data_IF_254779424312
#
_entry.id   IF_254779424312
#
_cell.length_a   1.000
_cell.length_b   1.000
_cell.length_c   1.000
_cell.angle_alpha   90.00
_cell.angle_beta   90.00
_cell.angle_gamma   90.00
#
_symmetry.space_group_name_H-M   'P 1'
#
loop_
_entity.id
_entity.type
_entity.pdbx_description
1 polymer ?
#
# COMPACT_ATOMS: atom_id res chain seq x y z
N UNK A 1 -31.30 28.32 -22.45
CA UNK A 1 -30.70 26.90 -22.13
C UNK A 1 -29.16 26.80 -22.35
N UNK A 2 -28.61 27.08 -23.46
CA UNK A 2 -27.31 26.58 -23.56
C UNK A 2 -26.35 26.70 -22.24
N UNK A 3 -26.11 27.87 -21.34
CA UNK A 3 -25.76 27.87 -20.00
C UNK A 3 -25.79 26.77 -19.16
N UNK A 4 -27.13 26.00 -19.29
CA UNK A 4 -27.92 25.30 -18.39
C UNK A 4 -27.31 23.55 -18.92
N UNK A 5 -27.15 23.71 -20.19
CA UNK A 5 -26.84 22.46 -20.72
C UNK A 5 -25.38 22.42 -20.80
N UNK A 6 -24.41 23.12 -20.96
CA UNK A 6 -23.14 23.26 -20.31
C UNK A 6 -22.95 23.33 -18.81
N UNK A 7 -23.88 23.40 -17.79
CA UNK A 7 -23.15 23.06 -16.43
C UNK A 7 -23.61 21.24 -15.98
N UNK A 8 -24.74 21.02 -16.52
CA UNK A 8 -24.88 19.48 -16.46
C UNK A 8 -23.92 18.41 -17.39
N UNK A 9 -23.52 18.79 -18.22
CA UNK A 9 -22.35 18.11 -19.29
C UNK A 9 -20.74 18.25 -18.21
N UNK A 10 -20.53 19.69 -17.47
CA UNK A 10 -19.54 19.88 -16.79
C UNK A 10 -19.50 19.25 -15.23
N UNK A 11 -20.79 19.08 -14.47
CA UNK A 11 -21.03 17.81 -13.59
C UNK A 11 -20.48 16.75 -14.03
N UNK A 12 -21.21 16.14 -14.90
CA UNK A 12 -21.17 14.81 -15.74
C UNK A 12 -19.72 14.52 -15.66
N UNK A 13 -19.18 15.49 -16.80
CA UNK A 13 -17.59 15.34 -17.09
C UNK A 13 -16.51 15.48 -16.02
N UNK A 14 -16.62 16.46 -14.91
CA UNK A 14 -16.31 15.74 -13.37
C UNK A 14 -15.88 14.66 -12.71
N UNK A 15 -17.28 14.01 -13.05
CA UNK A 15 -17.68 12.83 -12.15
C UNK A 15 -16.60 11.93 -12.89
N UNK A 16 -16.85 11.94 -13.86
CA UNK A 16 -15.82 10.77 -14.76
C UNK A 16 -14.19 11.29 -14.37
N UNK A 17 -14.31 12.53 -14.69
CA UNK A 17 -12.88 12.75 -14.49
C UNK A 17 -12.46 12.13 -12.85
N UNK A 18 -13.07 12.63 -12.18
CA UNK A 18 -12.71 11.65 -11.00
C UNK A 18 -12.75 10.58 -10.64
N UNK A 19 -13.43 9.75 -11.23
CA UNK A 19 -13.83 8.04 -11.41
C UNK A 19 -12.37 7.77 -12.43
N UNK A 20 -11.67 8.61 -13.03
CA UNK A 20 -10.79 8.00 -13.79
C UNK A 20 -9.61 8.57 -13.02
N UNK A 21 -9.52 9.72 -12.37
CA UNK A 21 -8.50 9.78 -11.63
C UNK A 21 -7.93 8.77 -10.23
N UNK A 22 -9.33 8.30 -9.89
CA UNK A 22 -9.59 7.50 -8.91
C UNK A 22 -9.11 6.03 -9.23
N UNK A 23 -9.32 5.67 -10.52
CA UNK A 23 -8.51 4.68 -11.05
C UNK A 23 -7.28 4.55 -11.67
N UNK A 24 -7.22 5.84 -11.59
CA UNK A 24 -5.60 5.85 -12.04
C UNK A 24 -4.78 5.90 -11.01
N UNK A 25 -4.95 6.01 -9.99
CA UNK A 25 -4.35 6.14 -8.11
C UNK A 25 -4.79 4.50 -7.85
N UNK A 26 -5.34 4.22 -8.09
CA UNK A 26 -5.64 2.65 -7.51
C UNK A 26 -4.84 1.70 -8.47
N UNK A 27 -4.40 2.02 -9.38
CA UNK A 27 -4.09 1.27 -10.12
C UNK A 27 -2.43 1.27 -10.58
N UNK A 28 -2.08 2.21 -10.02
CA UNK A 28 -0.36 2.44 -9.97
C UNK A 28 0.49 1.88 -8.59
N UNK A 29 1.38 0.94 -9.28
CA UNK A 29 2.44 0.48 -8.04
C UNK A 29 2.42 1.03 -6.89
N UNK A 30 2.69 1.19 -5.99
CA UNK A 30 3.50 1.67 -4.82
C UNK A 30 4.96 1.47 -4.96
N UNK A 31 5.48 2.07 -4.92
CA UNK A 31 7.21 2.25 -5.07
C UNK A 31 7.70 2.53 -4.25
N UNK A 32 8.37 1.19 -2.77
CA UNK A 32 9.02 1.77 -1.94
C UNK A 32 10.86 1.67 -1.47
N UNK A 33 11.07 2.64 -1.44
CA UNK A 33 12.42 3.19 -1.31
C UNK A 33 13.10 2.50 -0.37
N UNK A 34 13.82 1.40 -0.61
CA UNK A 34 14.16 0.32 0.66
C UNK A 34 15.93 0.50 0.22
N UNK A 35 16.63 0.54 1.78
CA UNK A 35 17.89 0.91 2.13
C UNK A 35 18.31 -0.39 2.56
N UNK A 36 19.26 -0.55 2.10
CA UNK A 36 20.45 -2.23 1.82
C UNK A 36 21.14 -1.92 1.98
N UNK A 37 22.35 -2.58 2.63
CA UNK A 37 23.58 -2.66 2.80
C UNK A 37 24.25 -3.65 0.98
N UNK A 38 25.04 -2.79 0.20
CA UNK A 38 25.42 -2.98 -1.02
C UNK A 38 26.30 -4.50 -0.48
N UNK A 39 26.03 -5.07 -1.89
CA UNK A 39 26.74 -6.62 -2.07
C UNK A 39 26.23 -7.78 -0.98
N UNK A 40 25.67 -7.67 -0.20
CA UNK A 40 25.04 -8.77 0.64
C UNK A 40 23.99 -9.44 0.09
N UNK A 41 23.49 -10.56 0.54
CA UNK A 41 22.01 -11.31 0.41
C UNK A 41 21.54 -10.44 0.43
N UNK A 42 20.93 -9.46 1.56
CA UNK A 42 19.95 -9.32 1.35
C UNK A 42 19.81 -8.51 0.28
N UNK A 43 20.78 -7.47 -0.16
CA UNK A 43 19.98 -7.00 -1.72
C UNK A 43 20.13 -7.40 -2.65
N UNK A 44 20.73 -8.98 -3.22
CA UNK A 44 20.18 -10.12 -3.94
C UNK A 44 18.57 -10.46 -3.94
N UNK A 45 18.07 -10.27 -2.29
CA UNK A 45 16.98 -11.13 -2.02
C UNK A 45 16.33 -10.24 -2.64
N UNK A 46 16.05 -8.51 -2.26
CA UNK A 46 15.56 -7.46 -2.58
C UNK A 46 15.63 -7.51 -3.91
N UNK A 47 16.73 -7.30 -4.48
CA UNK A 47 16.63 -7.53 -6.48
C UNK A 47 15.46 -8.53 -7.02
N UNK A 48 15.39 -10.13 -6.18
CA UNK A 48 15.11 -11.16 -6.61
C UNK A 48 13.86 -10.89 -6.98
N UNK A 49 13.24 -10.10 -5.47
CA UNK A 49 11.79 -10.25 -5.22
C UNK A 49 11.62 -9.23 -6.42
N UNK A 50 11.87 -8.30 -6.71
CA UNK A 50 11.42 -6.81 -7.36
C UNK A 50 11.94 -7.35 -8.76
N UNK A 51 11.99 -8.31 -9.54
CA UNK A 51 11.94 -8.74 -10.46
C UNK A 51 10.73 -9.54 -10.62
N UNK A 52 10.54 -10.76 -9.39
CA UNK A 52 9.08 -11.01 -10.08
C UNK A 52 7.91 -10.31 -9.55
N UNK A 53 8.00 -9.15 -8.62
CA UNK A 53 6.72 -8.21 -8.64
C UNK A 53 6.39 -7.34 -10.30
N UNK A 54 7.62 -7.16 -10.77
CA UNK A 54 7.52 -6.58 -11.93
C UNK A 54 6.99 -7.57 -12.89
N UNK A 55 7.54 -9.01 -13.25
CA UNK A 55 6.73 -10.14 -14.06
C UNK A 55 5.55 -10.66 -13.43
N UNK A 56 5.04 -10.31 -12.56
CA UNK A 56 3.78 -10.87 -12.13
C UNK A 56 2.64 -9.83 -11.78
N UNK A 57 3.29 -8.47 -12.26
CA UNK A 57 2.44 -7.25 -12.14
C UNK A 57 1.60 -6.57 -10.86
N UNK A 58 2.66 -6.82 -10.10
CA UNK A 58 2.44 -6.60 -8.87
C UNK A 58 2.40 -5.60 -8.21
N UNK A 59 1.05 -4.94 -7.47
CA UNK A 59 0.74 -3.77 -6.88
C UNK A 59 2.09 -3.16 -6.27
N UNK A 60 3.64 -3.72 -5.66
CA UNK A 60 4.30 -3.36 -5.24
C UNK A 60 5.62 -3.38 -5.68
N UNK A 61 6.56 -2.29 -5.95
CA UNK A 61 7.67 -2.37 -6.56
C UNK A 61 8.44 -1.68 -5.63
N UNK A 62 10.15 -2.31 -5.41
CA UNK A 62 11.43 -1.55 -4.60
C UNK A 62 12.44 -0.72 -5.64
N UNK A 63 12.67 0.79 -5.43
CA UNK A 63 13.13 1.05 -5.73
C UNK A 63 14.46 1.36 -4.23
N UNK A 64 15.79 0.14 -4.97
CA UNK A 64 16.75 0.22 -3.64
C UNK A 64 17.59 0.68 -3.83
N UNK A 65 17.85 1.17 -2.55
CA UNK A 65 19.22 2.64 -2.10
C UNK A 65 20.56 1.41 -1.50
N UNK A 66 21.64 1.48 -1.64
CA UNK A 66 22.55 0.73 -1.69
C UNK A 66 22.93 1.80 -1.04
N UNK A 67 23.23 1.07 0.55
CA UNK A 67 24.03 1.67 1.86
C UNK A 67 25.30 1.30 1.76
N UNK A 68 26.21 2.10 2.41
CA UNK A 68 27.53 1.52 2.91
C UNK A 68 27.53 0.26 3.86
N UNK A 69 26.60 0.41 4.82
CA UNK A 69 26.75 -0.75 5.70
C UNK A 69 24.89 -0.71 6.37
N UNK A 70 24.32 -2.01 7.48
CA UNK A 70 23.30 -1.95 7.68
C UNK A 70 22.91 -0.36 8.50
N UNK A 71 23.95 -0.09 9.49
CA UNK A 71 23.73 1.25 10.56
C UNK A 71 23.23 3.02 8.86
N UNK A 72 24.15 2.43 8.27
CA UNK A 72 23.85 3.69 7.47
C UNK A 72 22.56 3.62 6.33
N UNK A 73 21.97 2.17 6.51
CA UNK A 73 20.18 1.78 5.78
C UNK A 73 19.22 2.80 6.97
N UNK A 74 20.00 2.17 8.31
CA UNK A 74 19.45 2.34 9.49
C UNK A 74 18.90 4.12 9.60
N UNK A 75 20.32 4.59 9.19
CA UNK A 75 19.89 6.26 9.69
C UNK A 75 19.61 6.77 8.17
N UNK A 76 19.50 6.03 7.05
CA UNK A 76 18.70 6.26 5.69
C UNK A 76 17.14 6.35 6.40
N UNK A 77 16.36 5.16 6.76
CA UNK A 77 15.09 5.48 7.79
C UNK A 77 15.33 6.38 8.54
N UNK A 78 15.76 6.93 9.66
CA UNK A 78 16.20 7.94 10.55
C UNK A 78 15.77 9.24 10.02
N UNK A 79 16.20 9.30 8.70
CA UNK A 79 16.06 10.34 8.09
C UNK A 79 14.84 10.54 6.86
N UNK A 80 14.04 9.73 6.86
CA UNK A 80 13.18 9.80 6.10
C UNK A 80 13.32 9.48 4.46
N UNK A 81 14.85 9.33 4.34
CA UNK A 81 15.46 9.22 2.82
C UNK A 81 15.06 7.97 2.03
N UNK A 82 14.53 6.80 2.92
CA UNK A 82 13.60 5.45 2.35
C UNK A 82 12.72 5.34 3.78
N UNK A 83 11.55 4.67 3.02
CA UNK A 83 10.61 3.63 3.52
C UNK A 83 10.59 3.22 4.06
N UNK A 84 11.59 1.66 3.32
CA UNK A 84 11.85 0.45 4.18
C UNK A 84 13.64 0.22 4.26
N UNK A 85 14.09 -0.22 5.02
CA UNK A 85 15.20 -0.50 5.61
C UNK A 85 15.59 -1.91 5.85
N UNK A 86 16.64 -2.97 5.22
CA UNK A 86 17.36 -3.55 6.18
C UNK A 86 18.01 -3.56 7.14
N UNK A 87 17.68 -4.01 7.95
CA UNK A 87 18.27 -3.43 9.44
C UNK A 87 18.58 -4.90 10.35
N UNK A 88 20.08 -4.62 10.87
CA UNK A 88 19.96 -6.19 12.10
C UNK A 88 19.50 -5.65 13.18
N UNK A 89 18.73 -6.81 14.36
CA UNK A 89 18.78 -6.23 15.17
C UNK A 89 19.53 -6.08 16.43
N UNK A 90 20.46 -6.28 16.20
CA UNK A 90 22.13 -5.50 16.80
C UNK A 90 22.62 -4.61 16.73
N UNK A 91 22.04 -3.89 15.43
CA UNK A 91 21.98 -2.54 15.36
C UNK A 91 21.07 -1.67 16.30
N UNK A 92 21.65 -0.84 16.45
CA UNK A 92 20.16 0.41 17.01
C UNK A 92 19.10 0.77 15.84
N UNK A 93 17.59 0.33 16.33
CA UNK A 93 16.91 0.08 15.64
C UNK A 93 16.57 1.38 15.47
N UNK A 94 15.77 1.98 14.33
CA UNK A 94 14.99 3.74 13.86
C UNK A 94 14.33 3.40 14.76
N UNK A 95 13.92 5.36 15.57
CA UNK A 95 12.47 4.64 16.56
C UNK A 95 11.47 5.34 15.70
N UNK A 96 11.65 5.89 14.25
CA UNK A 96 10.62 5.53 13.18
C UNK A 96 10.11 4.30 12.51
N UNK A 97 10.88 3.55 12.75
CA UNK A 97 10.24 2.27 12.06
C UNK A 97 10.24 1.52 13.06
N UNK A 98 9.30 0.11 12.63
CA UNK A 98 9.16 -1.22 12.88
C UNK A 98 9.56 -2.41 12.11
N UNK A 99 9.10 -3.39 12.66
CA UNK A 99 9.49 -5.10 11.79
C UNK A 99 8.20 -5.11 10.93
N UNK A 100 8.49 -5.39 9.83
CA UNK A 100 7.65 -5.74 8.80
C UNK A 100 7.80 -6.82 8.60
N UNK A 101 9.35 -7.71 8.25
CA UNK A 101 9.59 -8.93 8.15
C UNK A 101 10.55 -9.57 8.69
N UNK A 102 11.05 -10.72 9.23
CA UNK A 102 12.22 -11.26 9.19
C UNK A 102 12.84 -11.49 8.10
N UNK A 103 13.84 -11.32 7.59
CA UNK A 103 14.52 -11.89 6.06
C UNK A 103 15.32 -13.20 6.61
N UNK A 104 16.19 -12.93 7.46
CA UNK A 104 17.29 -14.30 8.05
C UNK A 104 17.36 -13.98 9.42
N UNK A 105 17.78 -15.18 10.17
CA UNK A 105 18.34 -15.66 11.13
C UNK A 105 19.81 -15.64 10.91
N UNK A 106 20.41 -14.75 12.08
CA UNK A 106 21.92 -15.37 11.70
C UNK A 106 22.47 -15.67 12.96
N UNK A 107 23.22 -16.89 13.26
CA UNK A 107 23.46 -17.78 14.60
C UNK A 107 24.92 -17.69 14.55
N UNK A 108 25.56 -17.36 15.70
CA UNK A 108 27.16 -17.79 16.44
C UNK A 108 27.07 -19.35 16.43
N UNK A 109 28.36 -20.12 15.61
CA UNK A 109 28.43 -21.45 16.16
C UNK A 109 29.92 -21.44 17.01
N UNK A 110 30.35 -21.55 17.55
CA UNK A 110 31.55 -22.62 18.70
C UNK A 110 31.74 -23.68 18.29
N UNK A 111 32.38 -23.42 17.41
CA UNK A 111 33.11 -25.75 16.94
C UNK A 111 34.84 -25.77 17.77
N UNK A 112 34.81 -26.59 17.99
CA UNK A 112 36.22 -27.51 18.26
C UNK A 112 36.62 -28.73 17.19
N UNK A 113 37.58 -28.79 16.92
CA UNK A 113 38.35 -29.77 16.18
C UNK A 113 37.87 -30.99 16.63
N UNK A 114 37.86 -31.90 15.77
CA UNK A 114 37.58 -33.94 16.49
C UNK A 114 39.00 -34.03 17.38
N UNK A 115 38.50 -34.29 18.59
CA UNK A 115 39.51 -34.99 19.38
C UNK A 115 39.72 -33.83 20.54
N UNK A 116 39.30 -32.98 20.49
CA UNK A 116 39.26 -31.43 21.08
C UNK A 116 38.37 -31.58 22.28
N UNK A 117 38.84 -31.76 23.97
CA UNK A 117 38.72 -31.78 25.36
C UNK A 117 37.43 -30.67 25.86
N UNK A 118 37.39 -29.85 24.76
CA UNK A 118 36.58 -28.35 24.69
C UNK A 118 35.12 -28.55 25.10
N UNK A 119 34.42 -28.73 26.59
CA UNK A 119 32.99 -28.60 26.51
C UNK A 119 32.37 -27.18 26.53
N UNK A 120 33.01 -26.19 27.20
CA UNK A 120 32.45 -25.45 27.17
C UNK A 120 33.01 -23.75 26.70
N UNK A 121 32.21 -22.76 26.51
CA UNK A 121 33.17 -21.64 25.73
C UNK A 121 34.02 -20.75 27.19
N UNK A 122 33.33 -20.76 28.74
CA UNK A 122 34.79 -20.52 29.64
C UNK A 122 36.06 -21.38 29.56
N UNK A 123 36.28 -22.66 29.29
CA UNK A 123 37.62 -23.30 28.18
C UNK A 123 38.29 -22.16 27.21
N UNK A 124 37.90 -21.45 26.45
CA UNK A 124 37.97 -20.50 25.72
C UNK A 124 39.85 -19.84 25.77
N UNK A 125 39.65 -19.30 27.09
CA UNK A 125 40.42 -18.33 27.64
C UNK A 125 42.02 -18.49 27.77
N UNK A 126 42.62 -19.37 27.23
CA UNK A 126 43.63 -20.08 26.56
C UNK A 126 44.01 -20.76 26.10
N UNK A 127 42.72 -20.40 24.58
CA UNK A 127 43.00 -21.40 23.74
C UNK A 127 43.47 -20.60 22.30
N UNK A 128 43.37 -21.20 21.11
CA UNK A 128 44.00 -20.36 20.08
C UNK A 128 42.68 -20.60 19.26
N UNK A 129 41.59 -19.27 19.11
CA UNK A 129 40.45 -18.96 18.57
C UNK A 129 40.67 -18.61 17.19
N UNK A 130 40.23 -18.80 16.07
CA UNK A 130 40.09 -18.58 14.94
C UNK A 130 38.22 -17.88 14.66
N UNK A 131 38.40 -16.94 14.03
CA UNK A 131 37.50 -16.12 14.18
C UNK A 131 37.01 -16.15 12.09
N UNK A 132 35.54 -16.96 11.44
CA UNK A 132 35.19 -16.97 10.29
C UNK A 132 34.22 -16.11 10.47
N UNK A 133 33.57 -15.19 9.13
CA UNK A 133 32.60 -14.53 8.89
C UNK A 133 31.70 -13.38 10.22
N UNK A 134 33.09 -13.33 11.12
CA UNK A 134 32.96 -12.40 12.24
C UNK A 134 34.19 -11.19 11.69
N UNK A 135 34.06 -10.34 11.02
CA UNK A 135 35.01 -8.96 10.82
C UNK A 135 34.67 -8.18 11.57
N UNK A 136 35.82 -7.50 12.28
CA UNK A 136 35.21 -6.33 13.14
C UNK A 136 34.83 -5.52 12.33
N UNK A 137 34.56 -5.12 11.35
CA UNK A 137 34.38 -4.23 9.85
C UNK A 137 32.86 -4.64 9.95
N UNK A 138 32.32 -5.82 10.30
CA UNK A 138 31.30 -6.02 10.14
C UNK A 138 30.47 -5.92 11.43
N UNK A 139 29.89 -4.43 11.31
CA UNK A 139 28.95 -4.23 12.76
C UNK A 139 28.52 -5.07 13.30
N UNK A 140 28.19 -4.91 14.82
CA UNK A 140 28.01 -5.33 15.47
C UNK A 140 28.56 -7.01 15.83
N UNK A 141 29.46 -7.85 15.04
CA UNK A 141 29.88 -8.68 15.58
C UNK A 141 31.10 -8.56 16.78
N UNK A 142 31.62 -7.48 16.72
CA UNK A 142 32.56 -6.99 18.10
C UNK A 142 31.42 -6.92 19.41
N UNK A 143 30.50 -6.51 19.59
CA UNK A 143 29.59 -6.67 20.39
C UNK A 143 29.00 -7.64 20.76
N UNK A 144 29.00 -8.42 20.12
CA UNK A 144 28.56 -9.97 20.82
C UNK A 144 29.24 -10.80 20.58
N UNK A 145 30.73 -10.64 20.64
CA UNK A 145 32.14 -10.92 20.84
C UNK A 145 32.01 -10.34 22.68
N UNK A 146 31.72 -9.00 22.79
CA UNK A 146 32.22 -8.46 23.89
C UNK A 146 31.28 -8.74 25.06
N UNK A 147 29.88 -9.18 24.62
CA UNK A 147 28.55 -9.61 25.26
C UNK A 147 29.65 -11.14 25.66
N UNK A 148 29.71 -11.68 24.82
CA UNK A 148 30.50 -13.41 25.43
C UNK A 148 31.35 -13.13 26.52
N UNK A 149 32.77 -12.26 25.96
CA UNK A 149 33.57 -12.18 26.84
C UNK A 149 33.09 -12.25 28.36
N UNK A 150 32.66 -10.78 28.38
CA UNK A 150 31.35 -10.74 29.98
C UNK A 150 30.81 -11.39 30.26
N UNK A 151 30.23 -12.15 29.84
CA UNK A 151 29.09 -13.40 30.39
C UNK A 151 29.42 -14.74 30.63
N UNK A 152 31.10 -15.08 30.08
CA UNK A 152 31.78 -15.88 30.73
C UNK A 152 33.06 -15.70 31.37
N UNK A 153 33.16 -14.67 32.19
CA UNK A 153 34.22 -13.89 32.08
C UNK A 153 35.69 -13.82 31.61
N UNK A 154 35.72 -13.90 30.37
CA UNK A 154 36.43 -14.02 29.65
C UNK A 154 37.91 -12.46 29.64
N UNK A 155 39.02 -13.28 29.46
CA UNK A 155 39.65 -11.45 29.73
C UNK A 155 39.68 -11.03 28.54
N UNK A 156 39.62 -9.60 28.28
CA UNK A 156 38.75 -8.78 27.08
C UNK A 156 39.89 -8.75 25.89
N UNK A 157 39.33 -9.06 24.77
CA UNK A 157 39.89 -9.26 23.29
C UNK A 157 40.57 -10.84 23.41
N UNK A 158 39.98 -11.88 23.89
CA UNK A 158 40.82 -12.98 23.96
C UNK A 158 40.11 -14.07 22.54
N UNK A 159 39.05 -13.43 22.04
CA UNK A 159 38.27 -13.91 21.12
C UNK A 159 39.13 -12.60 19.66
N UNK A 160 38.96 -13.67 18.92
CA UNK A 160 39.38 -12.93 17.58
C UNK A 160 38.95 -12.22 17.01
N UNK A 161 38.64 -10.83 16.94
CA UNK A 161 37.82 -9.92 16.13
C UNK A 161 38.09 -10.26 14.45
N UNK A 162 39.15 -10.22 14.00
CA UNK A 162 39.91 -10.65 12.90
C UNK A 162 38.89 -11.46 11.79
N UNK A 163 38.33 -11.71 11.16
CA UNK A 163 37.70 -12.91 9.63
C UNK A 163 39.10 -13.04 9.48
N UNK A 164 39.55 -14.76 9.79
CA UNK A 164 40.19 -15.46 8.42
C UNK A 164 39.51 -16.07 7.23
N UNK A 165 40.07 -16.15 6.64
CA UNK A 165 39.69 -17.02 4.95
C UNK A 165 39.63 -18.51 5.10
N UNK A 166 38.75 -19.14 4.73
CA UNK A 166 38.66 -20.69 4.96
C UNK A 166 39.80 -21.21 4.37
N UNK A 167 40.26 -20.62 4.03
CA UNK A 167 42.01 -21.34 2.86
C UNK A 167 42.92 -21.46 4.24
N UNK A 168 42.94 -19.73 4.57
CA UNK A 168 44.19 -19.77 5.83
C UNK A 168 43.81 -20.70 7.17
N UNK A 169 42.02 -20.96 7.37
CA UNK A 169 41.74 -21.72 8.75
C UNK A 169 41.76 -23.31 8.23
N UNK A 170 41.87 -23.55 6.95
CA UNK A 170 42.39 -25.12 6.82
C UNK A 170 44.14 -25.60 6.90
N UNK A 171 44.20 -24.45 6.94
CA UNK A 171 46.12 -24.55 7.15
C UNK A 171 46.57 -24.22 8.29
N UNK A 172 45.72 -23.61 9.25
CA UNK A 172 45.85 -23.51 10.67
C UNK A 172 45.55 -24.60 11.56
N UNK A 173 44.11 -25.42 11.04
CA UNK A 173 44.02 -26.43 11.32
C UNK A 173 44.86 -27.40 11.37
N UNK A 174 45.42 -27.76 9.88
CA UNK A 174 46.13 -28.63 9.65
C UNK A 174 47.65 -28.88 10.79
N UNK A 175 47.79 -27.33 11.12
CA UNK A 175 49.18 -27.40 11.64
C UNK A 175 49.03 -27.60 13.45
N UNK A 176 48.00 -27.93 13.38
CA UNK A 176 47.03 -27.60 15.00
C UNK A 176 47.51 -26.34 15.61
N UNK A 177 47.34 -25.27 14.82
CA UNK A 177 47.31 -24.03 15.49
C UNK A 177 46.20 -23.21 15.95
N UNK A 178 45.09 -24.54 15.64
CA UNK A 178 43.54 -23.52 16.23
C UNK A 178 42.72 -24.79 17.28
N UNK A 179 42.29 -24.28 18.34
CA UNK A 179 41.59 -25.07 19.02
C UNK A 179 40.04 -25.00 19.35
N UNK A 180 39.57 -23.91 18.88
CA UNK A 180 38.16 -23.44 18.74
C UNK A 180 38.07 -22.85 17.64
N UNK A 181 37.08 -22.90 16.97
CA UNK A 181 36.52 -21.77 15.90
C UNK A 181 35.23 -21.22 16.23
N UNK A 182 35.08 -20.12 15.81
CA UNK A 182 33.54 -19.15 15.99
C UNK A 182 33.24 -18.76 14.70
N UNK A 183 31.91 -18.81 13.68
CA UNK A 183 31.67 -18.30 12.74
C UNK A 183 29.88 -17.73 13.21
N UNK A 184 29.92 -17.05 12.17
CA UNK A 184 28.60 -16.48 12.34
C UNK A 184 27.96 -16.31 10.83
N UNK A 185 26.75 -16.22 11.18
CA UNK A 185 25.88 -16.11 10.24
C UNK A 185 24.52 -17.17 9.93
N UNK A 186 23.76 -17.33 8.59
CA UNK A 186 22.92 -18.42 8.78
C UNK A 186 23.57 -19.89 8.39
N UNK A 187 23.18 -20.41 9.10
CA UNK A 187 23.44 -21.84 9.26
C UNK A 187 23.67 -22.51 7.64
N UNK A 188 22.54 -22.16 6.65
CA UNK A 188 22.67 -22.87 5.30
C UNK A 188 23.55 -22.28 4.56
N UNK A 189 24.26 -21.18 4.98
CA UNK A 189 24.93 -20.59 4.01
C UNK A 189 26.19 -21.15 3.56
N UNK A 190 26.76 -21.21 2.16
CA UNK A 190 27.93 -21.65 1.88
C UNK A 190 29.23 -21.78 2.67
N UNK A 191 29.31 -20.64 2.75
CA UNK A 191 30.43 -20.31 3.86
C UNK A 191 30.25 -20.87 4.91
N UNK A 192 29.35 -20.78 6.03
CA UNK A 192 28.70 -21.89 7.36
C UNK A 192 28.99 -23.47 6.72
N UNK A 193 28.73 -23.40 5.68
CA UNK A 193 28.33 -25.58 5.25
C UNK A 193 30.06 -25.52 5.13
N UNK A 194 30.83 -24.45 4.37
CA UNK A 194 32.34 -25.07 4.35
C UNK A 194 33.18 -24.86 5.44
N UNK A 195 33.31 -24.40 6.46
CA UNK A 195 33.68 -24.45 7.93
C UNK A 195 33.08 -25.64 8.42
N UNK A 196 32.02 -25.77 8.54
CA UNK A 196 31.78 -26.87 9.23
C UNK A 196 32.68 -28.44 8.60
N UNK A 197 32.67 -28.29 7.04
CA UNK A 197 32.97 -29.17 6.21
C UNK A 197 34.85 -29.33 6.37
N UNK A 198 35.72 -27.96 6.32
CA UNK A 198 36.41 -27.91 7.00
C UNK A 198 37.07 -28.53 8.15
N UNK A 199 36.45 -28.58 9.18
CA UNK A 199 36.55 -29.05 10.65
C UNK A 199 36.43 -30.52 10.65
N UNK A 200 35.35 -31.02 9.65
CA UNK A 200 34.75 -32.47 9.76
C UNK A 200 36.02 -33.10 9.25
N UNK A 201 36.65 -32.71 8.48
CA UNK A 201 37.75 -33.19 7.52
C UNK A 201 38.59 -34.43 8.49
N UNK A 202 38.65 -34.76 9.01
CA UNK A 202 39.42 -35.62 10.29
C UNK A 202 38.68 -36.36 11.21
N UNK A 203 37.03 -35.64 11.25
CA UNK A 203 36.41 -36.79 12.40
C UNK A 203 35.02 -35.80 12.48
N UNK A 204 34.30 -35.62 13.39
CA UNK A 204 33.22 -35.24 13.60
C UNK A 204 33.00 -33.95 14.65
N UNK A 205 33.40 -32.71 14.13
CA UNK A 205 33.68 -31.69 15.43
C UNK A 205 33.00 -31.78 16.60
N UNK A 206 33.35 -30.93 17.38
CA UNK A 206 32.26 -30.74 18.70
C UNK A 206 31.52 -29.03 18.43
N UNK A 207 30.89 -29.20 18.61
CA UNK A 207 29.75 -27.99 19.06
C UNK A 207 29.86 -27.46 20.48
N UNK A 208 30.29 -26.09 20.66
CA UNK A 208 29.86 -26.18 22.05
C UNK A 208 28.59 -25.02 22.35
N UNK A 209 27.67 -25.28 23.23
CA UNK A 209 26.61 -24.76 23.45
C UNK A 209 26.86 -23.14 24.15
N UNK A 210 26.15 -22.44 23.92
CA UNK A 210 26.20 -20.99 24.56
C UNK A 210 25.09 -20.95 25.62
N UNK A 211 24.98 -22.14 26.55
CA UNK A 211 23.59 -22.19 27.64
C UNK A 211 23.57 -21.00 28.38
N UNK A 212 23.92 -19.85 28.23
CA UNK A 212 23.74 -18.62 28.59
C UNK A 212 22.43 -17.34 28.05
N UNK A 213 22.79 -18.25 26.80
CA UNK A 213 21.76 -17.15 25.48
C UNK A 213 20.36 -16.91 25.86
N UNK A 214 19.56 -17.25 26.62
CA UNK A 214 18.51 -16.38 27.20
C UNK A 214 18.55 -15.78 27.63
N UNK A 215 19.79 -15.56 29.09
CA UNK A 215 20.44 -14.58 29.85
C UNK A 215 20.88 -13.59 28.86
N UNK A 216 21.92 -13.83 28.04
CA UNK A 216 22.39 -12.82 26.87
C UNK A 216 21.36 -12.24 26.17
N UNK A 217 20.20 -12.77 25.80
CA UNK A 217 19.06 -12.09 25.39
C UNK A 217 18.49 -10.82 25.92
N UNK A 218 18.15 -10.99 27.38
CA UNK A 218 17.43 -10.11 28.01
C UNK A 218 18.53 -8.83 28.44
N UNK A 219 20.03 -9.35 28.43
CA UNK A 219 21.33 -8.38 29.18
C UNK A 219 21.31 -7.83 27.67
N UNK A 220 21.46 -7.98 26.36
CA UNK A 220 22.15 -7.37 25.19
C UNK A 220 20.92 -7.43 24.45
N UNK A 221 20.68 -5.96 23.62
CA UNK A 221 19.41 -5.44 22.70
C UNK A 221 20.21 -5.74 21.72
N UNK A 222 18.87 -6.45 20.56
CA UNK A 222 19.41 -7.18 19.53
C UNK A 222 19.89 -8.34 19.34
N UNK A 223 20.50 -9.04 21.00
CA UNK A 223 20.60 -10.39 21.14
C UNK A 223 19.43 -11.11 21.05
N UNK A 224 19.43 -12.67 20.13
CA UNK A 224 18.25 -13.24 20.63
C UNK A 224 18.91 -14.80 20.60
N UNK A 225 17.98 -15.28 21.72
CA UNK A 225 18.77 -16.85 22.05
C UNK A 225 17.68 -17.46 20.80
N UNK A 226 18.55 -18.34 20.96
CA UNK A 226 18.30 -19.49 19.48
C UNK A 226 18.57 -20.85 19.49
N UNK A 227 18.00 -22.13 18.97
CA UNK A 227 18.78 -23.59 18.89
C UNK A 227 19.49 -23.80 17.78
N UNK A 228 20.39 -24.76 17.46
CA UNK A 228 20.88 -24.65 16.38
C UNK A 228 20.39 -26.45 16.68
N UNK A 229 19.69 -26.85 15.27
CA UNK A 229 18.98 -28.18 15.62
C UNK A 229 20.03 -28.99 15.34
N UNK A 230 19.69 -30.13 15.91
CA UNK A 230 20.70 -31.64 15.81
C UNK A 230 20.35 -31.82 13.67
N UNK A 231 21.40 -31.88 13.11
CA UNK A 231 21.98 -32.64 11.89
C UNK A 231 21.39 -31.39 10.99
N UNK A 232 21.42 -29.71 11.72
CA UNK A 232 21.27 -29.17 10.49
C UNK A 232 22.18 -28.84 10.00
N UNK A 233 23.31 -29.19 9.26
CA UNK A 233 25.13 -29.39 8.76
C UNK A 233 24.56 -30.53 8.27
N UNK A 234 24.19 -31.66 7.82
CA UNK A 234 23.91 -33.10 7.49
C UNK A 234 25.09 -34.00 8.17
N UNK A 235 25.16 -34.84 7.29
CA UNK A 235 26.39 -36.09 8.11
C UNK A 235 25.88 -37.22 8.60
N UNK A 236 26.79 -38.41 8.74
CA UNK A 236 26.84 -39.94 9.18
C UNK A 236 27.83 -40.07 9.82
N UNK A 237 27.64 -39.51 11.28
CA UNK A 237 26.61 -39.02 12.16
C UNK A 237 26.03 -37.47 11.72
N UNK A 238 24.73 -36.68 12.60
CA UNK A 238 24.13 -36.11 12.18
C UNK A 238 24.95 -34.70 12.89
N UNK A 239 24.76 -33.52 11.93
CA UNK A 239 26.07 -32.72 12.40
C UNK A 239 25.21 -31.11 12.69
N UNK A 240 25.16 -31.16 13.98
CA UNK A 240 25.49 -31.35 15.48
C UNK A 240 24.29 -32.60 15.53
N UNK A 241 25.59 -33.29 16.60
CA UNK A 241 24.64 -34.33 17.24
C UNK A 241 23.75 -34.65 17.86
N UNK A 242 22.79 -32.96 18.70
CA UNK A 242 21.84 -32.88 19.38
C UNK A 242 21.68 -31.67 18.89
N UNK A 243 20.36 -30.71 20.00
CA UNK A 243 19.92 -29.29 19.63
C UNK A 243 21.10 -28.75 20.71
N UNK A 244 22.10 -27.71 20.04
CA UNK A 244 22.65 -26.64 20.83
C UNK A 244 22.11 -25.16 21.09
N UNK A 245 22.16 -25.12 22.14
CA UNK A 245 21.91 -23.36 22.16
C UNK A 245 22.42 -22.26 21.90
N UNK A 246 22.42 -21.40 21.25
CA UNK A 246 23.06 -20.42 20.58
C UNK A 246 22.48 -18.87 20.87
N UNK A 247 23.26 -17.96 20.42
CA UNK A 247 23.02 -16.63 20.29
C UNK A 247 22.81 -16.66 18.90
N UNK A 248 21.81 -15.44 18.54
CA UNK A 248 22.18 -14.88 17.10
C UNK A 248 21.94 -13.62 16.84
N UNK A 249 21.64 -13.09 15.67
CA UNK A 249 20.84 -11.84 15.49
C UNK A 249 20.03 -11.92 14.48
N UNK A 250 19.12 -11.17 14.06
CA UNK A 250 18.01 -11.17 13.20
C UNK A 250 18.04 -10.40 12.12
N UNK A 251 17.98 -10.16 10.74
CA UNK A 251 18.03 -9.31 9.76
C UNK A 251 16.52 -9.08 9.50
N UNK A 252 15.89 -7.72 9.74
CA UNK A 252 14.39 -7.45 9.48
C UNK A 252 14.74 -6.39 8.40
N UNK A 253 13.64 -6.55 7.10
CA UNK A 253 13.54 -5.59 6.97
C UNK A 253 12.11 -4.74 7.82
N UNK A 254 12.44 -3.65 7.68
CA UNK A 254 11.32 -2.49 8.42
C UNK A 254 10.73 -1.29 8.08
N UNK A 255 9.02 -1.35 8.60
CA UNK A 255 9.16 -0.26 7.67
C UNK A 255 8.91 1.21 8.53
N UNK A 256 8.55 2.69 7.85
CA UNK A 256 8.60 3.61 8.61
C UNK A 256 7.28 3.33 9.08
N UNK A 257 7.18 4.26 10.08
CA UNK A 257 6.01 4.09 11.03
C UNK A 257 4.84 4.50 10.88
N UNK A 258 4.96 5.91 9.92
CA UNK A 258 4.04 6.42 9.41
C UNK A 258 3.70 5.81 8.05
N UNK A 259 3.65 4.66 7.37
CA UNK A 259 3.29 4.08 6.03
C UNK A 259 2.08 3.64 6.37
N UNK A 260 0.85 3.33 6.10
CA UNK A 260 -0.42 2.95 6.02
C UNK A 260 -0.26 1.28 6.05
N UNK A 261 -1.42 1.29 7.13
CA UNK A 261 -1.23 -0.40 7.72
C UNK A 261 -1.43 -1.16 6.25
N UNK A 262 -2.47 -0.90 5.51
CA UNK A 262 -2.82 -1.57 4.21
C UNK A 262 -1.64 -1.68 3.44
N UNK A 263 -0.95 -0.85 3.17
CA UNK A 263 0.79 -1.01 2.34
C UNK A 263 1.69 -1.17 2.44
N UNK A 264 1.27 -1.73 4.33
CA UNK A 264 2.87 -2.35 4.78
C UNK A 264 2.28 -4.01 4.80
N UNK A 265 0.80 -4.38 5.02
CA UNK A 265 0.44 -5.79 4.91
C UNK A 265 0.45 -6.17 3.57
N UNK A 266 0.06 -5.29 2.78
CA UNK A 266 0.51 -5.68 1.45
C UNK A 266 1.64 -6.08 0.79
N UNK A 267 2.28 -5.47 1.26
CA UNK A 267 4.07 -5.39 1.33
C UNK A 267 4.28 -7.25 1.37
N UNK A 268 3.76 -7.51 3.07
CA UNK A 268 4.59 -8.65 3.55
C UNK A 268 3.51 -9.57 2.60
N UNK A 269 2.23 -9.87 2.84
CA UNK A 269 1.70 -10.36 1.47
C UNK A 269 2.54 -11.00 0.23
N UNK A 270 2.99 -9.74 -0.71
CA UNK A 270 3.46 -9.48 -1.70
C UNK A 270 4.92 -10.48 -1.88
N UNK A 271 5.38 -10.16 -0.58
CA UNK A 271 6.86 -10.92 -0.63
C UNK A 271 6.63 -12.07 0.18
N UNK A 272 5.93 -12.76 0.30
CA UNK A 272 5.76 -14.39 0.78
C UNK A 272 5.00 -14.92 0.19
N UNK A 273 4.27 -14.84 -0.81
CA UNK A 273 3.92 -15.07 -1.90
C UNK A 273 4.43 -15.37 -2.94
N UNK A 274 5.19 -14.41 -3.15
CA UNK A 274 6.89 -14.68 -4.22
C UNK A 274 7.93 -15.16 -3.74
N UNK A 275 7.82 -15.20 -2.49
CA UNK A 275 9.02 -16.54 -1.74
C UNK A 275 9.93 -17.47 -1.90
N UNK A 276 8.69 -18.52 -2.63
CA UNK A 276 9.67 -19.44 -3.70
C UNK A 276 9.99 -19.21 -4.65
N UNK A 277 9.69 -18.21 -5.33
CA UNK A 277 9.87 -17.77 -6.58
C UNK A 277 11.23 -17.29 -6.57
N UNK A 278 11.00 -16.29 -6.02
CA UNK A 278 12.11 -15.34 -5.29
C UNK A 278 13.39 -16.53 -5.08
N UNK A 279 13.29 -17.37 -4.06
CA UNK A 279 14.09 -18.52 -3.52
C UNK A 279 15.46 -18.95 -4.86
N UNK A 280 14.48 -19.46 -5.79
CA UNK A 280 15.15 -19.87 -7.58
C UNK A 280 16.25 -19.14 -7.89
N UNK A 281 16.43 -17.73 -7.04
CA UNK A 281 17.15 -16.62 -7.69
C UNK A 281 18.18 -16.61 -6.59
N UNK A 282 17.27 -16.29 -5.09
CA UNK A 282 18.19 -15.84 -4.12
C UNK A 282 18.13 -16.99 -2.56
N UNK A 283 19.02 -17.55 -2.51
CA UNK A 283 18.24 -18.96 -1.45
C UNK A 283 17.69 -18.39 -0.54
N UNK A 284 18.33 -16.82 0.13
CA UNK A 284 17.97 -16.44 1.51
C UNK A 284 16.43 -16.34 1.37
N UNK A 285 15.78 -16.29 0.47
CA UNK A 285 14.09 -16.15 0.58
C UNK A 285 13.31 -17.31 1.38
N UNK A 286 13.80 -18.28 1.26
CA UNK A 286 13.29 -19.39 2.02
C UNK A 286 13.59 -19.55 3.73
N UNK A 287 14.56 -18.33 4.19
CA UNK A 287 14.94 -17.75 5.33
C UNK A 287 13.56 -17.01 5.80
N UNK A 288 13.08 -16.18 4.89
CA UNK A 288 12.20 -14.77 5.51
C UNK A 288 10.91 -15.86 6.40
N UNK A 289 10.53 -15.15 7.62
CA UNK A 289 9.70 -15.66 8.37
C UNK A 289 8.87 -14.09 8.86
N UNK A 290 7.53 -14.39 9.44
CA UNK A 290 6.72 -13.17 10.16
C UNK A 290 7.10 -12.86 11.41
N UNK A 291 7.40 -11.74 12.00
CA UNK A 291 7.77 -11.76 13.36
C UNK A 291 6.22 -11.80 14.19
N UNK A 292 7.10 -12.06 15.12
CA UNK A 292 5.87 -11.95 16.77
C UNK A 292 4.98 -10.72 16.46
N UNK A 293 3.98 -10.99 17.07
CA UNK A 293 3.05 -9.77 16.90
C UNK A 293 2.56 -9.65 18.69
N UNK A 294 3.31 -10.31 19.18
CA UNK A 294 3.42 -10.01 21.05
C UNK A 294 4.01 -8.74 21.36
N UNK A 295 2.78 -7.96 22.24
CA UNK A 295 3.10 -6.57 22.45
C UNK A 295 4.31 -6.46 23.24
N UNK A 296 5.00 -7.26 23.87
CA UNK A 296 6.15 -7.21 24.71
C UNK A 296 7.35 -7.76 24.20
N UNK A 297 7.36 -7.65 23.16
CA UNK A 297 8.70 -7.86 21.77
C UNK A 297 9.85 -6.84 22.55
N UNK A 298 11.20 -7.08 22.31
CA UNK A 298 12.01 -6.21 22.04
C UNK A 298 11.87 -4.91 21.10
N UNK A 299 11.36 -5.29 19.98
CA UNK A 299 11.60 -4.90 18.36
C UNK A 299 9.87 -5.22 18.22
N UNK A 300 9.18 -4.22 17.90
CA UNK A 300 8.10 -3.93 17.50
C UNK A 300 7.72 -4.42 16.49
N UNK A 301 6.70 -4.54 15.99
CA UNK A 301 6.53 -5.22 14.64
C UNK A 301 5.36 -4.42 14.18
N UNK A 302 5.72 -4.20 13.04
CA UNK A 302 4.64 -2.62 12.51
C UNK A 302 3.25 -2.88 12.42
N UNK A 303 2.58 -2.46 12.44
CA UNK A 303 0.72 -2.85 12.92
C UNK A 303 0.01 -3.09 11.71
N UNK A 304 0.91 -2.94 10.51
CA UNK A 304 0.61 -3.56 9.32
C UNK A 304 0.16 -4.84 8.95
N UNK A 305 2.18 -5.06 9.44
CA UNK A 305 2.16 -6.62 9.08
C UNK A 305 1.45 -7.58 10.57
N UNK A 306 1.62 -6.94 11.34
CA UNK A 306 1.08 -7.60 12.76
C UNK A 306 -0.62 -7.75 11.96
N UNK A 307 -1.26 -7.18 11.23
CA UNK A 307 -2.81 -7.26 11.09
C UNK A 307 -2.68 -8.31 9.92
N UNK A 308 -1.57 -7.93 9.27
CA UNK A 308 -1.61 -9.58 8.22
C UNK A 308 -1.32 -11.24 8.56
N UNK A 309 -0.49 -10.71 9.66
CA UNK A 309 -0.13 -11.94 10.48
C UNK A 309 -1.53 -12.55 11.32
N UNK A 310 -2.02 -11.83 11.85
CA UNK A 310 -3.55 -11.89 12.39
C UNK A 310 -4.82 -12.45 11.97
N UNK A 311 -4.50 -12.34 10.77
CA UNK A 311 -5.94 -11.90 9.58
C UNK A 311 -6.70 -10.63 10.37
N UNK A 312 -6.10 -9.41 10.88
CA UNK A 312 -7.21 -8.55 11.27
C UNK A 312 -7.09 -7.34 10.10
N UNK A 313 -7.06 -7.35 8.61
CA UNK A 313 -6.56 -6.64 7.96
C UNK A 313 -7.95 -5.88 7.74
N UNK A 314 -8.36 -4.83 7.78
CA UNK A 314 -9.44 -3.95 7.50
C UNK A 314 -10.09 -3.93 6.06
N UNK A 315 -11.63 -4.41 5.85
CA UNK A 315 -11.46 -4.25 4.69
C UNK A 315 -12.11 -2.84 4.07
N UNK A 316 -11.86 -3.04 2.43
CA UNK A 316 -12.04 -1.86 2.01
C UNK A 316 -12.99 -0.93 2.44
N UNK A 317 -13.98 -1.54 2.74
CA UNK A 317 -15.67 -0.59 3.32
C UNK A 317 -15.30 -0.16 4.94
N UNK A 318 -14.31 -1.36 5.55
CA UNK A 318 -14.13 -0.92 6.62
C UNK A 318 -13.34 0.71 6.92
N UNK A 319 -12.10 0.47 6.09
CA UNK A 319 -11.17 1.31 6.03
C UNK A 319 -11.69 2.64 5.66
N UNK A 320 -12.63 2.69 4.33
CA UNK A 320 -12.82 3.86 3.70
C UNK A 320 -14.63 4.15 4.08
N UNK A 321 -15.11 3.88 5.00
CA UNK A 321 -16.66 3.95 5.17
C UNK A 321 -16.90 4.99 5.48
N UNK A 322 -16.28 6.02 6.84
CA UNK A 322 -16.31 7.27 6.48
C UNK A 322 -16.60 7.99 5.18
N UNK A 323 -15.24 8.16 4.56
CA UNK A 323 -15.32 8.66 3.24
C UNK A 323 -16.36 8.59 2.43
N UNK A 324 -16.80 7.27 2.15
CA UNK A 324 -17.90 6.72 1.56
C UNK A 324 -19.00 7.56 2.01
N UNK A 325 -19.31 7.64 3.09
CA UNK A 325 -20.52 7.81 4.14
C UNK A 325 -20.55 9.48 3.68
N UNK A 326 -19.28 10.10 3.71
CA UNK A 326 -19.37 11.84 3.78
C UNK A 326 -19.77 12.14 2.43
N UNK A 327 -19.10 11.20 1.33
CA UNK A 327 -19.41 11.27 -0.03
C UNK A 327 -21.07 11.45 -0.72
N UNK A 328 -21.53 10.19 -0.05
CA UNK A 328 -22.77 9.83 -0.26
C UNK A 328 -23.72 11.23 0.28
N UNK A 329 -23.28 11.89 1.17
CA UNK A 329 -24.63 12.99 2.20
C UNK A 329 -23.85 14.46 1.07
N UNK A 330 -22.27 14.53 0.49
CA UNK A 330 -22.54 15.83 -0.12
C UNK A 330 -23.03 15.33 -1.17
N UNK A 331 -22.71 14.06 -1.93
CA UNK A 331 -23.53 13.52 -3.17
C UNK A 331 -24.99 13.94 -3.14
N UNK A 332 -26.25 13.73 -2.62
CA UNK A 332 -27.68 13.64 -1.85
C UNK A 332 -27.41 15.10 -2.01
N UNK A 333 -26.88 16.34 -1.33
CA UNK A 333 -27.13 16.98 -1.07
C UNK A 333 -27.17 18.20 -2.64
N UNK A 334 -26.00 17.90 -3.19
CA UNK A 334 -25.52 18.43 -4.51
C UNK A 334 -26.63 17.63 -5.63
N UNK A 335 -27.19 16.57 -5.48
CA UNK A 335 -28.23 16.45 -6.28
C UNK A 335 -29.54 16.69 -5.92
N UNK A 336 -29.92 17.27 -4.41
CA UNK A 336 -31.27 18.34 -3.89
C UNK A 336 -30.95 19.55 -4.63
N UNK A 337 -30.00 20.04 -4.62
CA UNK A 337 -29.97 21.69 -5.21
C UNK A 337 -30.16 21.43 -6.70
N UNK A 338 -29.72 20.39 -7.41
CA UNK A 338 -29.76 20.26 -8.73
C UNK A 338 -30.84 20.21 -9.68
N UNK A 339 -31.90 19.08 -8.76
CA UNK A 339 -33.03 18.97 -8.31
C UNK A 339 -34.31 20.17 -8.48
N UNK A 340 -33.55 20.83 -7.67
CA UNK A 340 -34.65 22.09 -7.19
C UNK A 340 -34.44 23.07 -8.30
N UNK A 341 -33.00 23.36 -8.45
CA UNK A 341 -32.40 24.11 -9.91
C UNK A 341 -33.73 23.79 -11.63
N UNK A 342 -33.41 22.46 -11.56
CA UNK A 342 -33.96 22.18 -12.34
C UNK A 342 -35.60 22.18 -12.26
N UNK A 343 -36.42 21.66 -11.37
CA UNK A 343 -37.61 22.15 -11.17
C UNK A 343 -37.79 23.74 -11.17
N UNK A 344 -37.42 24.71 -10.50
CA UNK A 344 -37.79 25.81 -10.83
C UNK A 344 -37.78 26.36 -12.36
N UNK A 345 -37.08 25.81 -13.45
CA UNK A 345 -37.04 26.05 -14.56
C UNK A 345 -38.26 25.74 -15.33
N UNK A 346 -38.81 24.47 -14.78
CA UNK A 346 -39.76 23.64 -15.29
C UNK A 346 -41.17 24.29 -15.11
N UNK A 347 -41.14 24.70 -14.01
CA UNK A 347 -42.28 25.56 -13.34
C UNK A 347 -42.63 26.37 -13.95
N UNK A 348 -41.95 27.69 -14.11
CA UNK A 348 -41.91 28.56 -14.91
C UNK A 348 -41.95 28.71 -16.49
N UNK A 349 -41.66 27.60 -17.01
CA UNK A 349 -42.66 27.40 -18.50
C UNK A 349 -43.89 26.76 -18.34
N UNK A 350 -44.49 26.20 -17.28
CA UNK A 350 -46.15 26.23 -17.08
C UNK A 350 -47.03 27.28 -16.68
N UNK A 351 -46.28 28.06 -16.26
CA UNK A 351 -47.06 29.39 -16.02
C UNK A 351 -46.88 30.34 -16.95
N UNK A 352 -45.99 30.36 -17.81
CA UNK A 352 -46.36 31.10 -18.75
C UNK A 352 -46.72 30.62 -20.00
N UNK A 353 -46.70 29.32 -20.05
CA UNK A 353 -47.70 28.82 -21.25
C UNK A 353 -49.48 28.69 -20.30
N UNK A 354 -50.18 28.50 -19.19
CA UNK A 354 -51.22 28.63 -18.95
C UNK A 354 -51.72 30.55 -19.18
N UNK A 355 -50.75 31.60 -18.99
CA UNK A 355 -50.99 32.65 -19.44
C UNK A 355 -51.42 32.80 -20.55
N UNK A 356 -50.38 31.82 -21.84
CA UNK A 356 -50.83 32.63 -22.98
C UNK A 356 -52.23 31.12 -23.35
N UNK A 357 -52.48 30.49 -22.56
CA UNK A 357 -54.09 29.47 -23.15
C UNK A 357 -54.98 30.40 -22.43
N UNK A 358 -55.09 31.32 -21.45
CA UNK A 358 -56.11 32.20 -20.56
C UNK A 358 -56.13 33.66 -21.89
N UNK A 359 -55.15 33.83 -22.35
CA UNK A 359 -55.41 35.36 -23.19
C UNK A 359 -55.85 34.37 -24.42
N UNK A 360 -55.33 33.51 -24.88
CA UNK A 360 -56.44 33.28 -26.32
C UNK A 360 -57.91 32.71 -26.11
N UNK A 361 -58.08 31.99 -24.74
CA UNK A 361 -59.66 31.75 -24.55
C UNK A 361 -60.34 33.14 -23.87
N UNK A 362 -59.80 34.33 -23.58
CA UNK A 362 -59.88 35.64 -23.62
C UNK A 362 -60.48 36.08 -25.10
N UNK A 363 -59.78 36.08 -26.00
CA UNK A 363 -59.54 36.87 -27.16
C UNK A 363 -60.88 36.05 -27.79
N UNK A 364 -60.51 34.49 -27.58
CA UNK A 364 -62.16 33.93 -28.69
C UNK A 364 -63.50 34.44 -27.65
N UNK A 365 -63.71 34.79 -25.90
CA UNK A 365 -64.65 35.42 -25.69
C UNK A 365 -65.08 37.04 -26.48
N UNK A 366 -64.13 37.61 -26.09
CA UNK A 366 -64.41 39.27 -26.98
C UNK A 366 -64.56 39.51 -28.14
N UNK A 367 -63.94 38.10 -29.71
CA UNK A 367 -64.29 38.00 -30.46
C UNK A 367 -66.01 37.89 -30.85
N UNK A 368 -66.40 36.99 -29.90
CA UNK A 368 -67.96 36.95 -30.07
C UNK A 368 -68.77 37.66 -29.54
N UNK A 369 -68.52 39.11 -28.85
CA UNK A 369 -69.07 39.99 -28.15
C UNK A 369 -68.78 41.36 -29.05
N UNK A 370 -67.63 41.34 -29.59
CA UNK A 370 -66.95 42.11 -30.78
C UNK A 370 -68.19 42.99 -31.64
N UNK A 371 -68.55 44.27 -31.78
CA UNK A 371 -70.12 44.68 -32.35
C UNK A 371 -69.06 45.82 -33.58
N UNK A 372 -68.02 45.73 -33.47
CA UNK A 372 -67.19 46.79 -34.53
C UNK A 372 -65.89 45.73 -35.28
N UNK A 373 -65.78 46.28 -36.42
CA UNK A 373 -64.65 45.46 -37.93
C UNK A 373 -63.39 46.14 -37.05
N UNK A 374 -62.81 46.97 -36.44
CA UNK A 374 -61.88 47.52 -36.57
C UNK A 374 -61.83 46.97 -34.90
N UNK A 375 -62.43 46.73 -33.69
CA UNK A 375 -62.30 45.90 -32.63
C UNK A 375 -61.69 44.36 -32.86
N UNK A 376 -62.84 43.68 -33.97
CA UNK A 376 -62.04 42.27 -34.59
C UNK A 376 -61.05 42.29 -35.15
N UNK A 377 -60.54 43.61 -35.58
CA UNK A 377 -58.85 43.55 -36.36
C UNK A 377 -58.05 43.39 -35.34
N UNK A 378 -57.98 44.42 -34.00
CA UNK A 378 -56.92 44.47 -33.34
C UNK A 378 -57.01 43.12 -32.37
N UNK A 379 -58.18 42.11 -32.54
CA UNK A 379 -58.28 40.94 -31.79
C UNK A 379 -57.39 40.24 -32.55
N UNK A 380 -57.66 39.84 -33.91
CA UNK A 380 -56.79 39.58 -35.15
C UNK A 380 -55.27 39.46 -34.82
N UNK A 381 -54.82 40.82 -34.74
CA UNK A 381 -53.23 41.07 -34.42
C UNK A 381 -52.62 40.28 -32.92
N UNK A 382 -53.84 40.83 -32.07
CA UNK A 382 -53.35 40.35 -30.79
C UNK A 382 -53.49 38.90 -30.54
N UNK A 383 -53.96 37.86 -31.41
CA UNK A 383 -53.60 36.36 -31.38
C UNK A 383 -52.21 36.05 -32.60
N UNK A 384 -52.21 37.02 -33.73
CA UNK A 384 -51.09 36.47 -34.34
C UNK A 384 -49.73 36.98 -33.86
N UNK A 385 -49.53 38.33 -32.95
CA UNK A 385 -48.71 38.54 -31.90
C UNK A 385 -48.27 36.98 -31.08
N UNK A 386 -49.71 36.44 -30.37
CA UNK A 386 -49.31 34.75 -29.37
C UNK A 386 -48.41 33.87 -30.08
N UNK A 387 -49.01 33.42 -31.84
CA UNK A 387 -48.68 33.03 -32.52
C UNK A 387 -47.39 33.13 -32.89
N UNK A 388 -46.79 33.93 -33.08
CA UNK A 388 -45.40 34.62 -33.27
C UNK A 388 -45.11 34.65 -32.11
N UNK A 389 -44.92 34.67 -31.07
CA UNK A 389 -43.94 34.80 -29.18
C UNK A 389 -43.84 33.23 -29.23
N UNK A 390 -45.01 32.68 -29.72
CA UNK A 390 -44.70 30.72 -29.49
C UNK A 390 -43.88 30.33 -30.35
N UNK A 391 -44.15 30.68 -31.44
CA UNK A 391 -43.21 30.12 -32.64
C UNK A 391 -41.48 30.57 -32.85
N UNK A 392 -41.85 31.81 -32.37
CA UNK A 392 -39.77 32.80 -32.68
C UNK A 392 -39.40 32.48 -31.42
N UNK A 393 -40.13 32.05 -30.26
CA UNK A 393 -39.06 31.85 -29.03
C UNK A 393 -39.38 30.78 -28.62
N UNK A 394 -37.83 30.09 -29.56
CA UNK A 394 -37.10 28.93 -29.32
C UNK A 394 -36.86 28.31 -27.68
N UNK A 395 -37.55 28.76 -27.03
CA UNK A 395 -37.38 28.88 -25.31
C UNK A 395 -38.38 28.48 -24.37
N UNK A 396 -39.85 28.15 -25.54
CA UNK A 396 -40.70 26.85 -24.48
C UNK A 396 -40.42 25.68 -23.80
N UNK A 397 -40.10 25.56 -22.45
CA UNK A 397 -39.41 24.38 -22.34
C UNK A 397 -40.39 23.24 -22.37
N UNK A 398 -39.83 22.44 -23.48
CA UNK A 398 -40.49 21.19 -23.28
C UNK A 398 -42.51 21.16 -22.67
N UNK A 399 -43.26 21.79 -23.82
CA UNK A 399 -44.42 21.59 -23.36
C UNK A 399 -44.73 20.10 -23.92
N UNK A 400 -45.67 19.80 -23.21
CA UNK A 400 -46.33 18.50 -23.31
C UNK A 400 -46.71 18.47 -24.53
N UNK A 401 -46.88 17.23 -25.31
CA UNK A 401 -47.85 17.40 -26.83
C UNK A 401 -49.38 17.55 -26.82
N UNK A 402 -49.76 16.92 -25.53
CA UNK A 402 -51.36 17.98 -24.78
C UNK A 402 -51.23 19.22 -25.04
N UNK A 403 -50.42 19.94 -24.04
CA UNK A 403 -49.99 21.55 -23.55
C UNK A 403 -50.27 22.23 -25.13
N UNK A 404 -49.47 21.60 -26.47
CA UNK A 404 -49.04 22.03 -27.48
C UNK A 404 -50.93 22.29 -28.05
N UNK A 405 -51.24 20.71 -28.19
CA UNK A 405 -52.46 20.90 -28.86
C UNK A 405 -53.62 21.79 -28.26
N UNK A 406 -53.86 21.83 -26.73
CA UNK A 406 -54.64 22.40 -26.19
C UNK A 406 -54.54 24.30 -26.74
N UNK A 407 -53.51 24.65 -26.78
CA UNK A 407 -52.90 25.98 -27.50
C UNK A 407 -53.63 26.27 -28.77
N UNK A 408 -52.85 25.13 -29.91
CA UNK A 408 -53.49 25.28 -31.11
C UNK A 408 -54.62 25.52 -31.40
N UNK A 409 -55.26 24.48 -30.40
CA UNK A 409 -56.95 24.52 -30.31
C UNK A 409 -57.48 25.71 -30.12
N UNK A 410 -57.10 26.19 -29.19
CA UNK A 410 -57.60 27.47 -28.65
C UNK A 410 -57.44 28.87 -29.67
N UNK A 411 -56.10 29.06 -30.31
CA UNK A 411 -56.11 29.81 -31.38
C UNK A 411 -56.46 29.35 -32.64
N UNK A 412 -57.10 28.31 -33.18
CA UNK A 412 -57.63 28.26 -33.71
C UNK A 412 -59.46 28.15 -34.19
N UNK A 413 -59.59 28.33 -32.42
CA UNK A 413 -61.21 28.73 -32.31
C UNK A 413 -61.37 29.98 -32.33
N UNK A 414 -60.64 30.48 -31.70
CA UNK A 414 -60.46 31.97 -31.68
C UNK A 414 -60.76 33.06 -32.89
N UNK A 415 -59.57 32.28 -33.92
CA UNK A 415 -59.54 32.51 -35.72
C UNK A 415 -60.90 32.71 -36.11
N UNK A 416 -61.67 31.09 -35.91
CA UNK A 416 -62.96 31.25 -36.45
C UNK A 416 -63.83 31.67 -35.69
N UNK A 417 -63.68 32.08 -34.82
CA UNK A 417 -64.81 33.03 -33.78
C UNK A 417 -64.97 34.37 -34.49
N UNK A 418 -63.85 35.31 -34.78
CA UNK A 418 -63.21 36.57 -35.21
C UNK A 418 -64.01 36.50 -36.85
N UNK A 419 -63.52 35.16 -37.45
CA UNK A 419 -64.20 35.55 -39.04
C UNK A 419 -65.68 34.44 -39.02
N UNK A 420 -66.22 34.04 -38.21
CA UNK A 420 -67.33 34.22 -37.90
C UNK A 420 -68.27 35.40 -37.58
N UNK A 421 -67.56 36.09 -36.65
CA UNK A 421 -68.44 37.55 -36.04
C UNK A 421 -67.80 38.55 -37.06
N UNK A 422 -67.60 38.53 -38.10
CA UNK A 422 -66.97 40.02 -38.95
C UNK A 422 -67.43 39.71 -39.98
N UNK A 423 -68.13 38.58 -40.62
CA UNK A 423 -69.05 38.05 -41.72
C UNK A 423 -70.54 38.88 -40.92
N UNK A 424 -70.83 38.62 -39.80
CA UNK A 424 -72.17 39.24 -39.24
C UNK A 424 -72.14 40.27 -39.34
N UNK A 425 -70.72 41.23 -38.88
CA UNK A 425 -70.53 42.36 -38.54
C UNK A 425 -70.81 42.99 -40.18
N UNK A 426 -70.03 42.67 -41.22
CA UNK A 426 -70.35 42.66 -42.37
C UNK A 426 -71.30 42.54 -42.57
N UNK A 427 -72.68 42.03 -42.37
CA UNK A 427 -73.62 40.99 -43.00
C UNK A 427 -74.91 42.61 -42.52
N UNK A 428 -74.17 43.11 -41.38
CA UNK A 428 -75.46 44.40 -41.06
C UNK A 428 -74.87 45.52 -41.00
N UNK A 429 -73.57 45.84 -41.47
CA UNK A 429 -73.24 46.77 -41.92
C UNK A 429 -73.68 47.51 -43.69
N UNK A 430 -73.86 45.96 -44.35
CA UNK A 430 -74.54 45.66 -45.60
C UNK A 430 -75.92 46.33 -45.73
N UNK A 431 -76.33 45.92 -44.74
CA UNK A 431 -77.86 46.18 -44.79
C UNK A 431 -78.80 47.43 -44.37
N UNK A 432 -77.51 47.91 -43.53
CA UNK A 432 -78.11 49.40 -43.20
C UNK A 432 -77.51 50.59 -44.02
#
# INVERSE_FOLDING_TARGET
MRRFLSLAVSIGALLVALTVVGLYYVERPTVFRVAVAKGGESQKLLVALNQEFVRDHSDVRFRIMPAADSRAAAKAMEERSAELAVVRSDANMPPNASTALILEHQILVVMAPPGSSLTSIAELKDKRVASVALDSASEGAGALLDALEQQYALPPQTLPRKSIDITELAGLLARNEVDAVLAFGRFDSPHMVQVVRTLSREGAPSFLAIGDAAAMAKKNRGVEATTLLRGAFGGAPSLPAENIETIGDTLRLVADNDLANSVVGELVRQMLAHRTAAAAKSPVANAMETPDTDKGEALPTHPGAAAFIDNEEESFFERYSDVIYIGAMVASLLASVGATLISRVTVKGYEQFDLLLERSLEILKNAREAEDLDALRLLELQIDEILTHTLASGSIPKLDGHQLAGLTLAVEQARLAIKDRRRIVMDAVVRA
#
